data_IF_624072382449
#
_entry.id   IF_624072382449
#
_cell.length_a   1.000
_cell.length_b   1.000
_cell.length_c   1.000
_cell.angle_alpha   90.00
_cell.angle_beta   90.00
_cell.angle_gamma   90.00
#
_symmetry.space_group_name_H-M   'P 1'
#
loop_
_entity.id
_entity.type
_entity.pdbx_description
1 polymer ?
#
# COMPACT_ATOMS: atom_id res chain seq x y z
N UNK A 1 -0.54 4.71 0.50
CA UNK A 1 -1.34 3.87 -0.01
C UNK A 1 -1.39 3.40 1.75
N UNK A 2 -2.16 2.46 2.01
CA UNK A 2 -2.25 2.13 3.55
C UNK A 2 -1.44 0.89 3.45
N UNK A 3 -0.38 0.36 4.49
CA UNK A 3 0.39 -0.82 4.35
C UNK A 3 -0.50 -1.95 5.58
N UNK A 4 -1.12 -2.91 4.88
CA UNK A 4 -1.65 -4.22 5.04
C UNK A 4 -0.63 -5.61 5.48
N UNK A 5 -0.61 -5.97 6.91
CA UNK A 5 0.36 -6.94 7.67
C UNK A 5 -0.53 -8.07 7.35
N UNK A 6 -1.67 -8.24 7.02
CA UNK A 6 -2.64 -9.86 7.28
C UNK A 6 -3.99 -9.28 6.51
N UNK A 7 -4.39 -10.57 5.78
CA UNK A 7 -5.59 -10.10 5.18
C UNK A 7 -6.85 -10.52 5.86
N UNK A 8 -6.86 -10.64 7.20
CA UNK A 8 -7.71 -10.29 8.32
C UNK A 8 -7.65 -8.41 8.41
N UNK A 9 -6.78 -8.38 8.36
CA UNK A 9 -6.81 -6.43 9.05
C UNK A 9 -7.30 -5.84 7.52
N UNK A 10 -7.20 -6.44 6.05
CA UNK A 10 -7.94 -5.51 5.30
C UNK A 10 -9.24 -6.24 5.09
N UNK A 11 -10.08 -7.48 5.58
CA UNK A 11 -11.22 -7.81 5.70
C UNK A 11 -12.09 -6.73 6.91
N UNK A 12 -11.52 -6.28 8.03
CA UNK A 12 -11.58 -5.94 8.92
C UNK A 12 -11.54 -4.29 8.54
N UNK A 13 -10.87 -4.04 8.02
CA UNK A 13 -10.72 -2.13 7.15
C UNK A 13 -12.31 -2.01 6.59
N UNK A 14 -12.56 -3.18 5.61
CA UNK A 14 -13.48 -3.06 4.58
C UNK A 14 -15.09 -3.06 5.39
N UNK A 15 -14.97 -4.13 6.36
CA UNK A 15 -16.52 -3.78 7.06
C UNK A 15 -16.51 -2.33 7.90
N UNK A 16 -15.55 -1.94 8.49
CA UNK A 16 -15.28 -0.24 9.15
C UNK A 16 -15.77 0.29 8.42
N UNK A 17 -15.65 0.32 7.05
CA UNK A 17 -16.02 1.54 6.01
C UNK A 17 -17.34 1.23 5.80
N UNK A 18 -17.82 0.15 5.50
CA UNK A 18 -19.22 -0.79 5.35
C UNK A 18 -20.04 0.16 6.70
N UNK A 19 -19.63 -0.25 7.69
CA UNK A 19 -20.55 0.19 8.87
C UNK A 19 -20.61 1.91 9.02
N UNK A 20 -19.57 2.81 8.85
CA UNK A 20 -19.75 3.71 8.35
C UNK A 20 -20.51 4.89 7.66
N UNK A 21 -21.03 3.65 6.16
CA UNK A 21 -21.50 3.93 5.40
C UNK A 21 -20.91 4.57 4.68
N UNK A 22 -19.29 4.34 4.23
CA UNK A 22 -18.61 4.80 3.78
C UNK A 22 -18.78 3.79 1.82
N UNK A 23 -19.33 3.91 0.80
CA UNK A 23 -19.50 3.18 -0.80
C UNK A 23 -17.76 3.50 -1.09
N UNK A 24 -17.70 1.86 -0.72
CA UNK A 24 -15.96 1.82 -2.07
C UNK A 24 -16.41 1.59 -3.09
N UNK A 25 -15.42 2.44 -4.05
CA UNK A 25 -15.94 1.87 -5.37
C UNK A 25 -15.39 0.97 -6.15
N UNK A 26 -13.31 1.10 -5.65
CA UNK A 26 -12.34 0.11 -5.80
C UNK A 26 -11.48 -0.27 -4.54
N UNK A 27 -10.89 -1.03 -4.96
CA UNK A 27 -9.49 -1.35 -4.05
C UNK A 27 -8.59 -2.34 -4.92
N UNK A 28 -7.83 -1.77 -4.53
CA UNK A 28 -6.55 -2.35 -5.38
C UNK A 28 -5.42 -2.70 -4.31
N UNK A 29 -4.63 -4.18 -4.10
CA UNK A 29 -3.49 -4.42 -3.62
C UNK A 29 -2.39 -4.21 -4.90
N UNK A 30 -1.14 -3.93 -3.98
CA UNK A 30 0.41 -3.95 -5.10
C UNK A 30 1.61 -4.46 -3.60
N UNK A 31 2.61 -4.75 -4.67
CA UNK A 31 3.52 -5.19 -4.02
C UNK A 31 4.39 -3.93 -3.38
N UNK A 32 4.57 -3.67 -2.24
CA UNK A 32 5.35 -2.65 -1.89
C UNK A 32 7.12 -2.34 -2.57
N UNK A 33 7.26 -1.42 -2.28
CA UNK A 33 8.63 -1.48 -3.01
C UNK A 33 9.75 -1.45 -2.18
N UNK A 34 10.90 -1.70 -2.25
CA UNK A 34 12.06 -1.97 -1.64
C UNK A 34 12.72 -0.84 -0.64
N UNK A 35 12.25 0.64 -1.32
CA UNK A 35 12.21 1.96 -0.78
C UNK A 35 11.47 1.92 0.16
N UNK A 36 10.20 1.54 0.32
CA UNK A 36 8.82 1.34 1.42
C UNK A 36 9.28 0.31 2.64
N UNK A 37 9.84 -0.56 2.42
CA UNK A 37 9.87 -1.39 3.14
C UNK A 37 11.00 -1.10 4.22
N UNK A 38 12.28 -0.51 3.56
CA UNK A 38 13.52 -0.16 3.98
C UNK A 38 12.91 1.17 4.97
N UNK A 39 12.33 2.21 3.98
CA UNK A 39 11.83 3.12 5.36
C UNK A 39 11.11 2.52 6.24
N UNK A 40 9.95 1.93 6.37
CA UNK A 40 9.60 1.36 7.34
C UNK A 40 9.38 0.36 8.47
N UNK A 41 10.60 -0.41 8.10
CA UNK A 41 11.84 -1.17 8.65
C UNK A 41 12.95 0.04 9.34
N UNK A 42 13.24 0.94 8.97
CA UNK A 42 14.15 1.86 9.78
C UNK A 42 13.51 2.73 10.39
N UNK A 43 12.17 2.90 10.76
CA UNK A 43 10.91 3.96 11.16
C UNK A 43 11.18 5.50 10.47
N UNK A 44 11.42 5.47 9.03
CA UNK A 44 11.49 6.65 8.24
C UNK A 44 10.12 6.37 7.56
N UNK A 45 9.23 7.73 7.88
CA UNK A 45 8.11 7.47 7.05
C UNK A 45 8.31 7.78 5.60
N UNK A 46 8.06 7.25 4.91
CA UNK A 46 7.65 6.95 3.21
C UNK A 46 6.42 8.29 2.99
N UNK A 47 7.15 9.62 2.30
CA UNK A 47 6.00 10.41 1.74
C UNK A 47 5.84 10.04 0.89
N UNK A 48 4.62 9.29 0.30
CA UNK A 48 4.44 8.71 -0.81
C UNK A 48 4.54 9.89 -1.92
N UNK A 49 5.22 9.67 -2.66
CA UNK A 49 5.79 10.16 -4.20
C UNK A 49 5.39 9.30 -5.07
N UNK A 50 4.39 9.73 -5.49
CA UNK A 50 3.83 8.89 -7.04
C UNK A 50 4.80 8.90 -8.11
N UNK A 51 5.40 7.75 -7.99
CA UNK A 51 6.77 7.31 -9.01
C UNK A 51 6.57 6.76 -9.69
N UNK A 52 6.40 7.09 -11.23
CA UNK A 52 5.65 6.59 -12.53
C UNK A 52 6.62 6.02 -12.75
N UNK A 53 6.22 4.64 -12.49
CA UNK A 53 6.88 3.42 -12.61
C UNK A 53 7.64 2.99 -13.74
N UNK A 54 8.53 3.93 -14.16
CA UNK A 54 9.41 3.83 -14.95
C UNK A 54 10.68 2.41 -14.88
N UNK A 55 9.95 0.94 -15.31
CA UNK A 55 10.98 -0.30 -15.23
C UNK A 55 12.59 0.12 -15.86
N UNK A 56 12.92 0.38 -15.89
CA UNK A 56 14.40 0.77 -16.41
C UNK A 56 15.09 -0.80 -16.54
N UNK A 57 15.07 -1.40 -17.71
CA UNK A 57 15.20 -2.96 -18.23
C UNK A 57 17.21 -2.80 -17.65
N UNK A 58 17.53 -3.21 -17.17
CA UNK A 58 19.13 -3.26 -16.70
C UNK A 58 19.57 -4.61 -17.58
N UNK A 59 19.52 -4.50 -18.92
CA UNK A 59 20.45 -5.30 -19.63
C UNK A 59 21.84 -5.74 -19.37
N UNK A 60 22.33 -6.73 -18.89
CA UNK A 60 23.49 -7.55 -18.45
C UNK A 60 24.28 -8.34 -19.83
#
# INVERSE_FOLDING_TARGET
SVPIVSDEQLTAVVGLLGERGFAIADIATHLPSLDEVFLAITGQKATHLDGSDTHEEVAA
#
